data_IF_748960859765
#
_entry.id   IF_748960859765
#
_cell.length_a   1.000
_cell.length_b   1.000
_cell.length_c   1.000
_cell.angle_alpha   90.00
_cell.angle_beta   90.00
_cell.angle_gamma   90.00
#
_symmetry.space_group_name_H-M   'P 1'
#
loop_
_entity.id
_entity.type
_entity.pdbx_description
1 polymer ?
#
# COMPACT_ATOMS: atom_id res chain seq x y z
N UNK A 1 10.68 -13.71 20.54
CA UNK A 1 11.58 -12.91 20.08
C UNK A 1 13.37 -13.54 19.44
N UNK A 2 13.16 -13.16 17.79
CA UNK A 2 14.08 -14.18 17.13
C UNK A 2 15.33 -13.23 17.09
N UNK A 3 16.58 -13.91 16.67
CA UNK A 3 17.17 -12.68 16.38
C UNK A 3 18.57 -13.79 15.01
N UNK A 4 18.73 -12.70 14.03
CA UNK A 4 19.39 -13.95 12.41
C UNK A 4 20.68 -12.98 12.81
N UNK A 5 21.53 -14.17 11.91
CA UNK A 5 22.87 -13.81 11.53
C UNK A 5 23.25 -12.76 10.82
N UNK A 6 24.47 -13.06 10.55
CA UNK A 6 25.59 -11.64 9.45
C UNK A 6 25.43 -12.18 7.68
N UNK A 7 24.21 -12.27 7.64
CA UNK A 7 24.20 -11.65 6.03
C UNK A 7 22.94 -10.35 5.77
N UNK A 8 22.79 -10.05 6.66
CA UNK A 8 22.39 -8.56 6.83
C UNK A 8 23.37 -7.63 6.33
N UNK A 9 24.29 -7.62 6.35
CA UNK A 9 25.52 -6.93 6.12
C UNK A 9 25.46 -6.35 4.82
N UNK A 10 25.00 -4.51 5.38
CA UNK A 10 24.67 -3.12 4.72
C UNK A 10 23.30 -2.90 4.44
N UNK A 11 22.19 -3.37 5.02
CA UNK A 11 20.85 -3.38 4.55
C UNK A 11 20.33 -2.35 5.65
N UNK A 12 20.71 -1.02 5.34
CA UNK A 12 20.26 0.03 6.26
C UNK A 12 18.70 0.66 5.30
N UNK A 13 18.14 0.80 5.89
CA UNK A 13 16.56 1.41 5.51
C UNK A 13 16.12 0.29 4.90
N UNK A 14 15.81 -0.85 5.04
CA UNK A 14 14.94 -2.04 4.34
C UNK A 14 14.12 -3.01 5.08
N UNK A 15 13.03 -3.12 4.82
CA UNK A 15 12.33 -4.15 5.47
C UNK A 15 12.24 -5.55 4.69
N UNK A 16 12.59 -6.40 5.92
CA UNK A 16 12.64 -7.86 5.07
C UNK A 16 11.69 -8.57 5.06
N UNK A 17 11.99 -9.16 3.69
CA UNK A 17 10.55 -10.16 3.37
C UNK A 17 10.52 -11.32 3.71
N UNK A 18 9.11 -11.95 3.69
CA UNK A 18 8.68 -14.09 4.25
C UNK A 18 10.32 -14.37 4.01
N UNK A 19 10.85 -14.43 2.73
CA UNK A 19 11.32 -15.06 1.86
C UNK A 19 12.99 -15.12 2.78
N UNK A 20 13.46 -13.99 3.24
CA UNK A 20 14.58 -13.82 3.97
C UNK A 20 14.23 -14.86 5.01
N UNK A 21 13.41 -15.15 5.74
CA UNK A 21 13.21 -15.68 7.24
C UNK A 21 12.98 -17.02 6.69
N UNK A 22 12.32 -17.62 5.77
CA UNK A 22 12.67 -18.83 5.04
C UNK A 22 13.99 -19.38 5.20
N UNK A 23 14.75 -18.55 4.53
CA UNK A 23 16.62 -18.86 4.43
C UNK A 23 17.12 -18.88 5.64
N UNK A 24 16.96 -18.32 6.07
CA UNK A 24 17.32 -17.91 7.18
C UNK A 24 17.23 -18.44 8.36
N UNK A 25 17.86 -19.20 9.31
CA UNK A 25 17.90 -19.26 10.84
C UNK A 25 18.13 -18.78 11.54
N UNK A 26 17.31 -18.42 12.93
CA UNK A 26 17.61 -17.55 13.77
C UNK A 26 19.07 -18.20 14.57
N UNK A 27 20.00 -17.37 14.43
CA UNK A 27 20.76 -17.78 15.84
C UNK A 27 21.25 -17.29 17.14
N UNK A 28 19.80 -16.39 17.27
CA UNK A 28 19.47 -16.40 19.56
C UNK A 28 17.88 -16.41 19.25
N UNK A 29 16.91 -16.71 20.28
CA UNK A 29 15.70 -16.86 19.99
C UNK A 29 15.22 -16.71 21.91
N UNK A 30 14.42 -16.03 22.25
CA UNK A 30 13.91 -16.47 23.61
C UNK A 30 13.58 -17.62 23.88
N UNK A 31 13.62 -18.12 25.00
CA UNK A 31 13.88 -19.52 24.89
C UNK A 31 11.85 -20.17 25.38
N UNK A 32 11.35 -18.97 25.75
CA UNK A 32 9.79 -19.78 25.44
C UNK A 32 9.17 -18.30 25.35
N UNK A 33 8.06 -18.10 24.93
CA UNK A 33 7.27 -17.45 24.89
C UNK A 33 5.94 -16.97 25.57
N UNK A 34 6.22 -16.32 26.79
CA UNK A 34 5.63 -16.43 27.83
C UNK A 34 4.98 -15.19 28.02
N UNK A 35 3.69 -15.65 28.96
CA UNK A 35 2.39 -14.16 28.66
C UNK A 35 3.30 -13.54 30.18
N UNK A 36 4.34 -12.91 29.73
CA UNK A 36 4.56 -12.00 31.30
C UNK A 36 5.16 -10.49 30.47
N UNK A 37 5.09 -9.49 31.29
CA UNK A 37 5.13 -8.22 30.86
C UNK A 37 6.54 -7.96 30.45
N UNK A 38 7.55 -8.97 30.63
CA UNK A 38 8.99 -8.40 30.66
C UNK A 38 9.79 -9.76 30.02
N UNK A 39 9.96 -9.67 28.94
CA UNK A 39 10.84 -10.98 28.64
C UNK A 39 12.65 -10.24 28.16
N UNK A 40 13.47 -10.67 28.98
CA UNK A 40 14.55 -10.54 28.71
C UNK A 40 15.57 -12.18 28.85
N UNK A 41 16.70 -11.63 27.76
CA UNK A 41 17.41 -12.87 27.41
C UNK A 41 19.12 -12.56 27.48
N UNK A 42 20.38 -13.20 27.88
CA UNK A 42 21.60 -12.74 27.91
C UNK A 42 22.03 -13.72 26.79
N UNK A 43 22.46 -13.11 25.86
CA UNK A 43 22.91 -13.96 24.48
C UNK A 43 24.26 -13.11 24.02
N UNK A 44 25.46 -14.30 24.05
CA UNK A 44 26.57 -14.23 23.68
C UNK A 44 26.85 -14.33 21.76
N UNK A 45 26.98 -13.58 20.79
CA UNK A 45 27.52 -13.43 19.34
C UNK A 45 28.58 -13.54 19.28
N UNK A 46 29.16 -13.68 17.96
CA UNK A 46 30.08 -13.60 17.74
C UNK A 46 30.13 -12.64 17.04
N UNK A 47 30.89 -11.35 16.48
CA UNK A 47 31.29 -9.99 16.32
C UNK A 47 30.24 -9.92 14.53
N UNK A 48 29.64 -9.03 14.65
CA UNK A 48 28.45 -9.18 13.19
C UNK A 48 27.35 -7.79 13.59
N UNK A 49 26.58 -7.76 12.40
CA UNK A 49 25.10 -7.36 12.60
C UNK A 49 24.13 -8.39 12.95
N UNK A 50 23.16 -8.04 13.24
CA UNK A 50 22.14 -8.76 14.11
C UNK A 50 20.71 -8.09 13.99
N UNK A 51 19.72 -8.88 13.26
CA UNK A 51 18.61 -8.24 13.44
C UNK A 51 17.62 -9.25 14.76
N UNK A 52 16.96 -8.33 15.55
CA UNK A 52 16.01 -8.83 16.83
C UNK A 52 14.69 -8.55 15.81
N UNK A 53 13.48 -9.15 16.17
CA UNK A 53 12.29 -9.52 15.37
C UNK A 53 11.53 -9.36 16.59
N UNK A 54 11.10 -8.77 17.04
CA UNK A 54 10.12 -8.49 18.53
C UNK A 54 8.53 -9.03 17.79
N UNK A 55 7.89 -10.24 18.64
CA UNK A 55 6.98 -10.28 18.25
C UNK A 55 6.01 -10.98 19.26
N UNK A 56 4.16 -11.20 18.89
CA UNK A 56 3.56 -12.02 19.68
C UNK A 56 3.72 -13.49 19.52
N UNK A 57 3.61 -14.13 20.40
CA UNK A 57 3.21 -16.12 19.72
C UNK A 57 2.71 -16.32 18.46
N UNK A 58 1.29 -15.72 18.62
CA UNK A 58 -0.08 -15.76 17.67
C UNK A 58 0.18 -14.23 17.18
N UNK A 59 -0.51 -14.04 15.74
CA UNK A 59 -0.53 -13.02 15.11
C UNK A 59 -1.81 -12.40 15.25
N UNK A 60 -2.09 -11.05 14.36
CA UNK A 60 -3.05 -10.11 14.95
C UNK A 60 -3.33 -9.77 16.73
N UNK A 61 -2.28 -9.73 17.84
CA UNK A 61 -2.10 -9.12 18.90
C UNK A 61 -1.98 -8.01 18.81
N UNK A 62 -2.60 -7.13 19.14
CA UNK A 62 -2.10 -5.72 19.31
C UNK A 62 -1.43 -5.86 20.52
N UNK A 63 0.00 -4.51 20.86
CA UNK A 63 0.66 -4.29 21.46
C UNK A 63 1.39 -3.05 21.65
N UNK A 64 1.46 -2.19 22.36
CA UNK A 64 2.69 -1.53 22.66
C UNK A 64 3.62 -2.44 23.15
N UNK A 65 5.18 -2.06 23.02
CA UNK A 65 6.43 -2.68 23.38
C UNK A 65 7.46 -2.16 23.62
N UNK A 66 8.55 -2.36 24.28
CA UNK A 66 9.72 -1.21 24.65
C UNK A 66 10.85 -2.64 24.22
N UNK A 67 11.69 -2.22 23.08
CA UNK A 67 12.98 -3.16 23.36
C UNK A 67 13.87 -2.58 24.15
N UNK A 68 14.83 -2.88 25.12
CA UNK A 68 16.66 -2.27 25.44
C UNK A 68 17.04 -3.58 25.01
N UNK A 69 18.55 -2.98 24.28
CA UNK A 69 19.50 -3.82 24.01
C UNK A 69 20.67 -3.28 25.09
N UNK A 70 21.15 -4.25 25.81
CA UNK A 70 22.09 -3.60 26.61
C UNK A 70 23.47 -4.63 26.11
N UNK A 71 24.32 -3.79 25.76
CA UNK A 71 26.10 -4.54 25.66
C UNK A 71 27.29 -3.89 26.16
N UNK A 72 27.53 -5.16 26.41
CA UNK A 72 29.29 -4.99 27.52
C UNK A 72 30.34 -3.95 26.40
N UNK A 73 30.33 -4.07 25.20
CA UNK A 73 31.26 -3.05 23.97
C UNK A 73 29.93 -1.92 23.67
N UNK A 74 30.60 -0.87 23.24
CA UNK A 74 29.93 -0.39 22.31
C UNK A 74 29.57 -0.90 21.22
N UNK A 75 28.16 -0.98 20.77
CA UNK A 75 27.41 -1.11 19.76
C UNK A 75 27.07 -0.37 18.81
N UNK A 76 26.52 -0.29 17.87
CA UNK A 76 24.90 0.47 17.41
C UNK A 76 24.13 -0.33 17.03
N UNK A 77 23.03 0.83 17.06
CA UNK A 77 21.44 0.24 17.24
C UNK A 77 20.70 1.15 16.49
N UNK A 78 19.80 0.59 15.49
CA UNK A 78 18.70 1.08 14.80
C UNK A 78 17.98 0.07 14.33
N UNK A 79 16.46 0.87 14.02
CA UNK A 79 15.35 0.36 13.76
C UNK A 79 15.23 0.10 12.10
N UNK A 80 15.10 -0.69 11.53
CA UNK A 80 15.31 -1.25 10.51
C UNK A 80 13.74 -1.40 10.00
N UNK A 81 13.41 -0.26 8.81
CA UNK A 81 12.20 -0.03 8.36
C UNK A 81 12.55 0.89 7.22
N UNK A 82 11.54 0.63 6.19
CA UNK A 82 11.81 0.99 5.01
C UNK A 82 11.76 2.75 4.88
N UNK A 83 12.33 3.56 4.33
CA UNK A 83 12.14 5.01 4.10
C UNK A 83 11.49 5.19 2.91
N UNK A 84 10.51 6.57 3.43
CA UNK A 84 8.89 7.01 2.98
C UNK A 84 9.37 7.24 1.54
N UNK A 85 8.95 6.82 0.38
CA UNK A 85 9.54 7.21 -1.30
C UNK A 85 8.44 6.62 -1.71
N UNK A 86 7.88 7.84 -2.99
CA UNK A 86 7.15 7.39 -3.68
C UNK A 86 7.80 7.42 -5.15
N UNK A 87 7.75 6.32 -5.94
CA UNK A 87 8.37 6.22 -7.22
C UNK A 87 7.08 6.14 -8.24
N UNK A 88 6.09 7.38 -8.45
CA UNK A 88 5.55 7.43 -9.12
C UNK A 88 5.58 7.45 -10.82
N UNK A 89 5.05 6.97 -11.97
CA UNK A 89 5.75 7.04 -12.75
C UNK A 89 5.65 8.39 -13.04
N UNK A 90 6.31 9.45 -13.54
CA UNK A 90 5.77 10.78 -14.12
C UNK A 90 4.61 11.09 -15.30
N UNK A 91 3.83 11.65 -14.50
CA UNK A 91 2.55 11.62 -15.80
C UNK A 91 2.50 11.73 -17.35
N UNK A 92 2.52 10.76 -17.86
CA UNK A 92 2.32 11.15 -19.21
C UNK A 92 1.80 12.29 -19.87
N UNK A 93 2.84 13.43 -20.29
CA UNK A 93 1.66 14.05 -21.06
C UNK A 93 0.93 13.59 -22.07
N UNK A 94 -0.05 13.19 -21.47
CA UNK A 94 -1.06 12.62 -23.06
C UNK A 94 -2.09 13.86 -23.16
N UNK A 95 -1.58 14.03 -24.78
CA UNK A 95 -2.59 15.19 -25.44
C UNK A 95 -4.01 14.53 -25.76
N UNK A 96 -4.65 15.25 -26.50
CA UNK A 96 -5.81 14.87 -27.26
C UNK A 96 -5.78 13.71 -28.19
N UNK A 97 -4.28 14.33 -28.93
CA UNK A 97 -4.12 13.23 -29.98
C UNK A 97 -3.71 11.85 -29.64
N UNK A 98 -3.16 11.84 -28.33
CA UNK A 98 -2.53 10.72 -27.84
C UNK A 98 -4.14 9.55 -27.67
N UNK A 99 -5.37 10.59 -27.30
CA UNK A 99 -6.76 9.36 -26.81
C UNK A 99 -6.75 8.79 -28.52
N UNK A 100 -6.74 7.41 -28.11
CA UNK A 100 -7.70 6.06 -29.14
C UNK A 100 -9.46 6.85 -29.14
N UNK A 101 -9.66 6.32 -30.75
CA UNK A 101 -10.84 7.23 -30.72
C UNK A 101 -12.15 6.72 -30.47
N UNK A 102 -11.56 5.12 -30.03
CA UNK A 102 -12.62 4.22 -29.17
C UNK A 102 -12.59 4.70 -27.82
N UNK A 103 -11.97 4.98 -27.13
CA UNK A 103 -12.15 6.04 -25.87
C UNK A 103 -12.89 7.21 -25.57
N UNK A 104 -12.30 8.07 -27.29
CA UNK A 104 -13.32 9.14 -27.35
C UNK A 104 -14.64 8.91 -27.14
N UNK A 105 -14.76 7.89 -28.18
CA UNK A 105 -16.48 7.87 -28.41
C UNK A 105 -17.28 6.93 -27.05
N UNK A 106 -16.26 6.26 -26.28
CA UNK A 106 -16.99 6.23 -25.05
C UNK A 106 -16.98 6.86 -24.38
N UNK A 107 -16.07 8.12 -23.82
CA UNK A 107 -16.12 9.79 -23.13
C UNK A 107 -17.20 10.37 -23.67
N UNK A 108 -17.54 10.93 -24.81
CA UNK A 108 -18.48 11.10 -25.33
C UNK A 108 -20.22 10.57 -25.05
N UNK A 109 -20.13 8.92 -25.06
CA UNK A 109 -21.24 8.89 -24.57
C UNK A 109 -21.53 8.66 -23.66
N UNK A 110 -20.68 9.16 -22.79
CA UNK A 110 -20.51 9.08 -20.93
C UNK A 110 -20.80 10.51 -20.29
N UNK A 111 -19.92 11.12 -21.28
CA UNK A 111 -20.01 12.81 -20.53
C UNK A 111 -20.83 13.71 -21.32
N UNK A 112 -21.93 13.38 -22.07
CA UNK A 112 -23.00 13.95 -22.31
C UNK A 112 -22.85 15.43 -23.29
N UNK A 113 -23.81 16.04 -23.04
CA UNK A 113 -23.46 17.31 -24.46
C UNK A 113 -22.43 18.66 -23.48
N UNK A 114 -22.17 18.50 -22.35
CA UNK A 114 -21.07 19.33 -21.83
C UNK A 114 -19.75 18.79 -21.71
N UNK A 115 -19.44 17.81 -22.24
CA UNK A 115 -17.96 16.95 -22.33
C UNK A 115 -16.96 16.93 -21.42
N UNK A 116 -18.05 17.10 -20.30
CA UNK A 116 -17.13 16.67 -19.28
C UNK A 116 -17.58 15.69 -18.37
N UNK A 117 -17.09 14.82 -17.65
CA UNK A 117 -17.32 13.79 -16.38
C UNK A 117 -17.92 13.93 -15.08
N UNK A 118 -18.66 14.37 -14.65
CA UNK A 118 -19.38 14.69 -13.18
C UNK A 118 -18.90 13.43 -12.27
N UNK A 119 -19.07 13.92 -10.61
CA UNK A 119 -18.91 12.70 -9.88
C UNK A 119 -19.88 11.61 -10.02
N UNK A 120 -20.91 12.00 -10.15
CA UNK A 120 -22.34 10.85 -10.21
C UNK A 120 -22.03 10.27 -11.94
N UNK A 121 -21.29 10.82 -12.67
CA UNK A 121 -21.19 9.89 -13.71
C UNK A 121 -20.17 9.15 -13.32
N UNK A 122 -18.82 9.34 -13.15
CA UNK A 122 -17.77 8.56 -12.59
C UNK A 122 -17.97 7.63 -12.05
N UNK A 123 -19.13 7.63 -10.45
CA UNK A 123 -19.58 6.57 -10.04
C UNK A 123 -20.25 5.06 -11.16
N UNK A 124 -21.50 5.80 -11.48
CA UNK A 124 -22.13 5.17 -12.64
C UNK A 124 -21.26 4.50 -13.72
N UNK A 125 -20.46 5.03 -14.42
CA UNK A 125 -19.29 4.18 -15.24
C UNK A 125 -18.30 3.46 -14.39
N UNK A 126 -17.77 3.67 -13.39
CA UNK A 126 -16.88 3.02 -12.37
C UNK A 126 -17.57 1.77 -12.01
N UNK A 127 -18.85 2.00 -12.03
CA UNK A 127 -19.78 0.79 -10.94
C UNK A 127 -20.18 -0.17 -11.75
N UNK A 128 -20.68 0.03 -13.17
CA UNK A 128 -20.78 -0.61 -14.32
C UNK A 128 -19.82 -1.74 -14.50
N UNK A 129 -18.44 -1.05 -14.88
CA UNK A 129 -17.23 -1.92 -14.80
C UNK A 129 -17.11 -3.12 -13.55
N UNK A 130 -17.11 -3.03 -12.66
CA UNK A 130 -16.80 -3.23 -11.35
C UNK A 130 -17.70 -4.44 -11.59
N UNK A 131 -19.03 -4.35 -11.67
CA UNK A 131 -20.20 -4.97 -11.33
C UNK A 131 -19.54 -6.58 -12.91
N UNK A 132 -19.43 -6.03 -13.56
CA UNK A 132 -19.00 -7.22 -14.73
C UNK A 132 -17.36 -8.02 -13.80
N UNK A 133 -16.87 -7.27 -13.12
CA UNK A 133 -15.27 -8.41 -12.25
C UNK A 133 -15.84 -8.76 -10.70
N UNK A 134 -16.77 -9.90 -11.19
CA UNK A 134 -17.34 -10.83 -9.85
C UNK A 134 -16.29 -11.62 -9.29
N UNK A 135 -15.04 -11.25 -9.74
CA UNK A 135 -13.91 -11.59 -8.74
C UNK A 135 -13.53 -10.43 -7.52
N UNK A 136 -13.85 -9.77 -7.44
CA UNK A 136 -13.97 -8.43 -6.68
C UNK A 136 -14.94 -8.44 -5.66
N UNK A 137 -14.81 -8.05 -4.63
CA UNK A 137 -15.67 -8.66 -3.18
C UNK A 137 -15.92 -7.00 -2.88
N UNK A 138 -16.49 -5.71 -3.25
CA UNK A 138 -17.04 -5.06 -3.17
C UNK A 138 -18.23 -4.48 -3.61
N UNK A 139 -18.70 -3.30 -2.56
CA UNK A 139 -20.09 -2.46 -2.94
C UNK A 139 -20.11 -1.60 -4.26
N UNK A 140 -18.68 -1.74 -4.76
CA UNK A 140 -18.55 -0.68 -6.02
C UNK A 140 -18.02 0.53 -4.88
N UNK A 141 -17.67 1.70 -6.16
CA UNK A 141 -17.12 3.08 -6.16
C UNK A 141 -17.87 3.73 -4.92
N UNK A 142 -17.42 4.41 -3.86
CA UNK A 142 -18.04 5.59 -3.04
C UNK A 142 -18.24 6.55 -3.91
N UNK A 143 -18.88 7.57 -3.28
CA UNK A 143 -18.88 8.64 -3.56
C UNK A 143 -18.15 9.88 -3.09
N UNK A 144 -17.45 9.22 -1.99
CA UNK A 144 -16.23 10.10 -1.91
C UNK A 144 -14.98 9.65 -2.39
N UNK A 145 -14.74 8.18 -2.30
CA UNK A 145 -13.72 8.01 -3.71
C UNK A 145 -14.14 8.39 -4.89
N UNK A 146 -15.01 8.52 -5.52
CA UNK A 146 -15.01 9.34 -7.13
C UNK A 146 -14.41 10.69 -6.47
N UNK A 147 -14.96 11.41 -5.92
CA UNK A 147 -14.53 12.81 -5.44
C UNK A 147 -12.72 12.84 -5.31
N UNK A 148 -12.45 11.98 -4.37
CA UNK A 148 -10.70 12.31 -4.40
C UNK A 148 -10.47 11.88 -5.62
N UNK A 149 -10.68 10.99 -6.72
CA UNK A 149 -10.29 10.87 -8.01
C UNK A 149 -9.97 12.08 -9.08
N UNK A 150 -11.29 12.92 -8.65
CA UNK A 150 -12.08 13.96 -9.24
C UNK A 150 -10.64 14.88 -8.77
N UNK A 151 -10.61 15.26 -7.67
CA UNK A 151 -9.54 16.17 -6.83
C UNK A 151 -8.14 16.08 -7.32
N UNK A 152 -7.87 14.75 -7.23
CA UNK A 152 -6.33 14.17 -8.26
C UNK A 152 -6.14 14.57 -9.15
N UNK A 153 -6.97 14.24 -10.42
CA UNK A 153 -7.24 14.87 -11.76
C UNK A 153 -7.66 15.98 -12.39
N UNK A 154 -8.61 16.99 -11.10
CA UNK A 154 -8.88 18.00 -12.03
C UNK A 154 -7.81 19.38 -11.84
N UNK A 155 -7.04 19.50 -13.29
CA UNK A 155 -5.88 20.55 -12.83
C UNK A 155 -6.38 21.91 -13.19
N UNK A 156 -8.00 21.70 -13.94
CA UNK A 156 -7.92 23.52 -14.29
C UNK A 156 -9.12 23.82 -13.63
N UNK A 157 -9.48 23.11 -12.10
CA UNK A 157 -10.27 23.65 -11.43
C UNK A 157 -11.22 23.35 -11.43
N UNK A 158 -11.74 23.05 -12.70
CA UNK A 158 -13.73 22.50 -13.12
C UNK A 158 -14.48 21.73 -11.96
N UNK A 159 -14.06 20.88 -11.20
CA UNK A 159 -14.14 20.10 -10.03
C UNK A 159 -15.13 18.62 -11.10
N UNK A 160 -14.74 18.55 -12.17
CA UNK A 160 -15.14 17.33 -13.02
C UNK A 160 -13.90 17.19 -14.09
N UNK A 161 -14.42 16.20 -15.39
CA UNK A 161 -13.15 15.22 -16.13
C UNK A 161 -13.18 15.69 -17.03
N UNK A 162 -12.52 16.56 -17.99
CA UNK A 162 -12.23 16.49 -19.36
C UNK A 162 -11.43 14.98 -20.29
N UNK A 163 -11.44 15.16 -21.23
CA UNK A 163 -11.12 13.90 -21.86
C UNK A 163 -9.76 13.36 -21.60
N UNK A 164 -8.94 14.12 -21.24
CA UNK A 164 -7.34 13.47 -20.88
C UNK A 164 -7.47 13.60 -19.50
N UNK A 165 -8.07 13.86 -18.65
CA UNK A 165 -8.28 13.45 -17.62
C UNK A 165 -8.62 12.50 -16.97
N UNK A 166 -9.64 12.35 -17.92
CA UNK A 166 -10.28 11.28 -17.52
C UNK A 166 -9.79 9.89 -18.27
N UNK A 167 -8.88 10.12 -19.49
CA UNK A 167 -8.09 8.85 -20.00
C UNK A 167 -6.83 8.83 -18.79
N UNK A 168 -5.92 9.34 -18.45
CA UNK A 168 -5.44 9.55 -16.86
C UNK A 168 -5.84 8.17 -16.05
N UNK A 169 -6.93 8.63 -15.72
CA UNK A 169 -7.43 8.51 -14.46
C UNK A 169 -8.08 6.99 -14.95
N UNK A 170 -8.43 6.84 -16.26
CA UNK A 170 -8.59 5.06 -16.38
C UNK A 170 -7.67 4.48 -16.70
N UNK A 171 -6.57 4.85 -16.93
CA UNK A 171 -5.34 4.17 -16.91
C UNK A 171 -4.77 3.67 -15.61
N UNK A 172 -4.88 4.86 -14.84
CA UNK A 172 -4.50 4.22 -13.52
C UNK A 172 -5.35 3.62 -12.85
N UNK A 173 -6.85 3.53 -12.64
CA UNK A 173 -7.37 2.57 -12.38
C UNK A 173 -7.31 1.21 -13.14
N UNK A 174 -6.99 1.23 -14.41
CA UNK A 174 -6.68 -0.53 -15.09
C UNK A 174 -5.53 -0.74 -14.38
N UNK A 175 -4.45 -0.22 -14.27
CA UNK A 175 -2.92 -0.45 -13.51
C UNK A 175 -3.09 -0.81 -11.65
N UNK A 176 -3.89 -0.30 -11.21
CA UNK A 176 -4.22 -0.41 -9.91
C UNK A 176 -5.44 -1.70 -10.12
N UNK A 177 -6.09 -1.87 -10.81
CA UNK A 177 -6.81 -2.96 -11.22
C UNK A 177 -6.15 -4.57 -11.04
N UNK A 178 -5.01 -4.49 -12.22
CA UNK A 178 -4.05 -5.18 -12.32
C UNK A 178 -2.95 -5.64 -11.32
N UNK A 179 -2.60 -4.66 -10.50
CA UNK A 179 -2.02 -4.72 -9.14
C UNK A 179 -2.92 -5.39 -7.94
N UNK A 180 -4.27 -5.17 -7.84
CA UNK A 180 -5.38 -5.42 -7.20
C UNK A 180 -5.17 -7.33 -7.20
N UNK A 181 -5.44 -7.50 -8.35
CA UNK A 181 -5.19 -9.04 -8.83
C UNK A 181 -4.20 -9.89 -8.65
N UNK A 182 -3.30 -9.22 -8.73
CA UNK A 182 -1.97 -9.79 -8.56
C UNK A 182 -1.64 -10.07 -7.02
N UNK A 183 -1.87 -9.67 -6.44
CA UNK A 183 -1.79 -9.21 -4.66
C UNK A 183 -3.01 -10.07 -4.17
N UNK A 184 -3.92 -10.17 -4.24
CA UNK A 184 -5.09 -10.89 -3.87
C UNK A 184 -4.58 -12.77 -3.97
N UNK A 185 -3.67 -12.82 -3.16
CA UNK A 185 -2.80 -13.92 -3.34
C UNK A 185 -3.97 -15.02 -2.50
N UNK A 186 -4.91 -15.20 -1.99
CA UNK A 186 -6.08 -16.34 -1.85
C UNK A 186 -7.43 -15.88 -2.31
N UNK A 187 -7.61 -15.16 -3.23
CA UNK A 187 -8.09 -14.98 -4.30
C UNK A 187 -9.41 -14.45 -3.24
N UNK A 188 -9.36 -13.67 -2.14
CA UNK A 188 -10.62 -13.30 -0.88
C UNK A 188 -11.45 -12.31 -1.86
N UNK A 189 -11.16 -12.11 -3.26
CA UNK A 189 -11.72 -11.00 -3.54
C UNK A 189 -11.35 -9.58 -2.57
N UNK A 190 -10.74 -9.64 -1.44
CA UNK A 190 -10.39 -8.35 -0.62
C UNK A 190 -8.67 -8.41 -0.75
N UNK A 191 -8.05 -7.34 0.07
CA UNK A 191 -6.89 -7.21 0.42
C UNK A 191 -6.59 -7.90 2.34
N UNK A 192 -5.64 -8.55 2.41
CA UNK A 192 -5.40 -8.25 4.37
C UNK A 192 -4.08 -7.48 3.81
N UNK A 193 -3.99 -7.33 4.83
CA UNK A 193 -2.53 -6.19 5.23
C UNK A 193 -1.81 -6.06 5.02
N UNK A 194 -1.24 -7.54 4.81
CA UNK A 194 -0.09 -8.16 4.34
C UNK A 194 0.27 -7.95 2.43
N UNK A 195 -1.06 -8.26 2.06
CA UNK A 195 -1.31 -7.71 0.32
C UNK A 195 -0.89 -6.60 0.38
N UNK A 196 -1.74 -5.96 1.31
CA UNK A 196 -1.50 -4.30 1.39
C UNK A 196 -0.51 -3.57 0.96
N UNK A 197 0.61 -4.03 1.94
CA UNK A 197 1.55 -3.65 1.89
C UNK A 197 2.78 -3.77 0.84
N UNK A 198 2.75 -5.17 -0.25
CA UNK A 198 3.20 -5.19 -1.20
C UNK A 198 2.58 -5.02 -2.46
N UNK A 199 1.22 -4.41 -2.42
CA UNK A 199 0.45 -3.80 -3.22
C UNK A 199 1.18 -2.20 -3.28
N UNK A 200 0.75 -1.64 -2.19
CA UNK A 200 1.63 -0.19 -2.21
C UNK A 200 2.98 -0.36 -2.44
N UNK A 201 3.84 -1.04 -2.85
CA UNK A 201 5.13 -1.32 -2.86
C UNK A 201 5.55 -1.39 -4.36
N UNK A 202 4.22 -2.23 -4.90
CA UNK A 202 4.14 -2.39 -6.63
C UNK A 202 3.17 -1.17 -7.18
N UNK A 203 2.69 -0.48 -6.57
CA UNK A 203 2.34 0.65 -6.94
C UNK A 203 3.35 2.07 -7.00
N UNK A 204 4.50 1.85 -6.42
CA UNK A 204 5.30 2.90 -6.38
C UNK A 204 5.62 3.07 -4.87
N UNK A 205 4.61 3.37 -4.47
CA UNK A 205 4.56 3.38 -2.68
C UNK A 205 5.59 2.73 -1.78
N UNK A 206 6.56 2.99 -1.16
CA UNK A 206 7.31 2.43 -0.08
C UNK A 206 6.90 3.43 1.05
N UNK A 207 6.31 2.71 1.81
CA UNK A 207 5.62 3.43 3.18
C UNK A 207 6.95 2.87 4.72
N UNK A 208 7.04 3.95 5.92
CA UNK A 208 7.40 2.68 7.27
C UNK A 208 6.07 2.29 7.78
N UNK A 209 6.69 0.98 8.52
CA UNK A 209 5.70 0.58 9.56
C UNK A 209 4.28 1.30 10.00
N UNK A 210 4.82 2.78 10.36
CA UNK A 210 3.61 3.70 11.35
C UNK A 210 2.64 3.43 10.01
N UNK A 211 3.11 4.19 8.74
CA UNK A 211 1.86 4.20 7.59
C UNK A 211 0.94 3.23 7.44
N UNK A 212 1.66 1.75 6.91
CA UNK A 212 1.12 0.84 6.90
C UNK A 212 0.02 0.35 8.05
N UNK A 213 0.36 0.65 9.12
CA UNK A 213 -0.45 0.82 10.72
C UNK A 213 -1.58 1.70 10.10
N UNK A 214 -0.99 2.86 9.87
CA UNK A 214 -2.34 3.79 9.46
C UNK A 214 -3.16 3.67 8.56
N UNK A 215 -2.63 3.17 7.43
CA UNK A 215 -3.44 2.75 5.94
C UNK A 215 -4.28 2.14 6.37
N UNK A 216 -4.11 0.43 7.18
CA UNK A 216 -4.58 -0.56 7.53
C UNK A 216 -5.77 -0.24 8.18
N UNK A 217 -5.64 0.85 9.57
CA UNK A 217 -6.62 1.41 10.37
C UNK A 217 -7.86 1.84 9.47
N UNK A 218 -7.05 2.91 8.72
CA UNK A 218 -7.83 3.79 8.00
C UNK A 218 -9.31 3.11 7.08
N UNK A 219 -8.60 1.75 5.86
CA UNK A 219 -9.27 1.90 5.03
C UNK A 219 -9.96 0.01 4.80
N UNK A 220 -9.51 -0.59 5.85
CA UNK A 220 -10.11 -2.15 6.30
C UNK A 220 -10.97 -2.20 6.83
N UNK A 221 -11.41 -3.00 6.47
CA UNK A 221 -12.99 -3.38 7.09
C UNK A 221 -12.70 -4.32 8.52
N UNK A 222 -13.69 -4.73 9.36
CA UNK A 222 -14.14 -5.40 10.33
C UNK A 222 -13.39 -6.54 10.46
N UNK A 223 -13.31 -7.03 9.16
CA UNK A 223 -12.64 -8.81 8.87
C UNK A 223 -11.08 -8.03 8.49
N UNK A 224 -10.62 -7.21 8.43
CA UNK A 224 -9.39 -6.50 8.18
C UNK A 224 -8.71 -6.44 6.89
N UNK A 225 -10.16 -6.61 6.11
CA UNK A 225 -10.15 -7.17 5.00
C UNK A 225 -10.02 -5.86 3.70
N UNK A 226 -9.11 -5.15 3.16
CA UNK A 226 -9.54 -3.92 2.22
C UNK A 226 -10.15 -3.95 0.78
N UNK A 227 -11.32 -3.51 0.19
CA UNK A 227 -11.83 -4.45 -0.92
C UNK A 227 -11.08 -3.00 -1.83
N UNK A 228 -11.53 -3.07 -3.37
CA UNK A 228 -11.31 -2.55 -4.18
C UNK A 228 -11.51 -0.85 -3.90
N UNK A 229 -12.45 -0.21 -3.87
CA UNK A 229 -13.04 0.91 -3.47
C UNK A 229 -12.25 1.93 -2.85
N UNK A 230 -11.76 0.76 -1.40
CA UNK A 230 -10.73 1.23 0.01
C UNK A 230 -9.34 1.15 -0.70
N UNK A 231 -8.88 0.40 -1.49
CA UNK A 231 -7.84 0.22 -1.84
C UNK A 231 -7.22 1.24 -3.11
N UNK A 232 -8.19 1.49 -3.59
CA UNK A 232 -7.86 3.07 -4.76
C UNK A 232 -7.90 4.44 -4.44
N UNK A 233 -8.85 4.61 -3.47
CA UNK A 233 -9.09 5.42 -2.31
C UNK A 233 -7.82 5.80 -1.49
N UNK A 234 -7.40 4.82 -0.83
CA UNK A 234 -6.05 5.13 -0.53
C UNK A 234 -4.95 5.45 -1.69
N UNK A 235 -4.85 4.61 -2.29
CA UNK A 235 -3.72 5.17 -3.55
C UNK A 235 -4.16 6.68 -3.98
N UNK A 236 -5.35 7.28 -4.47
CA UNK A 236 -5.57 8.74 -4.68
C UNK A 236 -5.10 8.94 -3.79
N UNK A 237 -5.32 9.03 -2.75
CA UNK A 237 -5.07 10.11 -1.19
C UNK A 237 -3.56 10.16 -0.99
N UNK A 238 -3.04 8.77 -1.17
CA UNK A 238 -1.36 9.08 -0.88
C UNK A 238 -0.88 9.84 -2.08
N UNK A 239 -1.55 9.73 -3.40
CA UNK A 239 -0.40 10.13 -4.45
C UNK A 239 -0.89 11.73 -3.97
N UNK A 240 -1.73 12.62 -4.19
CA UNK A 240 -2.12 13.53 -3.67
C UNK A 240 -1.77 14.27 -2.65
N UNK A 241 -1.05 13.23 -1.40
CA UNK A 241 -0.04 13.87 -1.08
C UNK A 241 1.14 13.93 -0.63
N UNK A 242 1.61 13.23 -1.83
CA UNK A 242 3.39 12.80 -2.27
C UNK A 242 3.56 13.87 -3.65
N UNK A 243 2.55 14.13 -4.25
CA UNK A 243 2.44 15.58 -5.44
C UNK A 243 2.52 16.95 -4.63
N UNK A 244 2.18 16.85 -3.66
CA UNK A 244 1.53 18.34 -2.70
C UNK A 244 3.38 18.93 -2.13
N UNK A 245 3.61 17.45 -1.50
CA UNK A 245 4.97 17.43 -0.71
C UNK A 245 6.28 17.48 -1.75
N UNK A 246 6.38 17.34 -3.01
CA UNK A 246 7.85 17.47 -3.46
C UNK A 246 8.46 19.07 -3.27
N UNK A 247 8.62 19.01 -2.28
CA UNK A 247 9.73 20.43 -1.95
C UNK A 247 11.12 20.23 -2.39
#
# INVERSE_FOLDING_TARGET
MGVSGPQAQGCQNVHLKKEFFLRNQSRARSETFINLREVSNKIRLPPGEYLIVPSTFEPHKESDFVLRVFTEKQSDTEELDEEITADLTDEEEISEDDVDSSFRNMFQQLAGEDMEISVFELRTILNRVITRHKDLKTDGFSMDSCRNMINLMDKDGSARLGLVEFQILWNKIRSWLTIFRNHDLDSSGTMSSYEMRMALESAGFKLNNKLHQVVVARYADADLGVDFDNFVCCLVKLEAMFSKCQL
#
